data_IF_200840948165
#
_entry.id   IF_200840948165
#
_cell.length_a   1.000
_cell.length_b   1.000
_cell.length_c   1.000
_cell.angle_alpha   90.00
_cell.angle_beta   90.00
_cell.angle_gamma   90.00
#
_symmetry.space_group_name_H-M   'P 1'
#
loop_
_entity.id
_entity.type
_entity.pdbx_description
1 polymer ?
#
# COMPACT_ATOMS: atom_id res chain seq x y z
N UNK A 1 0.68 11.58 -29.22
CA UNK A 1 1.07 13.09 -28.03
C UNK A 1 -0.66 13.01 -27.20
N UNK A 2 -1.47 13.30 -27.78
CA UNK A 2 -2.31 13.87 -26.57
C UNK A 2 -3.24 12.87 -26.05
N UNK A 3 -3.12 11.58 -26.22
CA UNK A 3 -3.81 10.39 -25.90
C UNK A 3 -3.39 10.25 -24.47
N UNK A 4 -1.55 9.94 -24.83
CA UNK A 4 -0.92 9.74 -23.34
C UNK A 4 -1.23 10.58 -22.09
N UNK A 5 -1.23 12.29 -22.26
CA UNK A 5 -1.45 13.29 -21.39
C UNK A 5 -2.84 13.12 -20.98
N UNK A 6 -4.15 12.73 -21.86
CA UNK A 6 -5.26 12.84 -21.73
C UNK A 6 -5.36 11.84 -20.65
N UNK A 7 -4.91 10.54 -21.01
CA UNK A 7 -4.82 9.46 -19.92
C UNK A 7 -3.87 9.45 -18.62
N UNK A 8 -2.86 10.07 -18.67
CA UNK A 8 -1.91 10.76 -16.82
C UNK A 8 -3.42 11.96 -16.54
N UNK A 9 -4.13 12.46 -17.63
CA UNK A 9 -4.91 13.60 -16.48
C UNK A 9 -5.96 12.41 -16.04
N UNK A 10 -6.84 11.72 -16.71
CA UNK A 10 -7.70 11.44 -16.49
C UNK A 10 -7.36 10.14 -14.78
N UNK A 11 -5.88 9.26 -14.86
CA UNK A 11 -5.73 8.54 -13.76
C UNK A 11 -5.50 8.87 -12.87
N UNK A 12 -4.52 10.56 -12.89
CA UNK A 12 -4.53 11.51 -11.50
C UNK A 12 -5.68 12.28 -10.79
N UNK A 13 -6.22 12.58 -11.61
CA UNK A 13 -7.70 13.24 -11.18
C UNK A 13 -8.88 12.81 -11.54
N UNK A 14 -9.54 12.51 -12.19
CA UNK A 14 -10.66 11.83 -12.89
C UNK A 14 -10.50 10.27 -12.04
N UNK A 15 -10.21 9.40 -11.94
CA UNK A 15 -9.94 8.46 -11.23
C UNK A 15 -9.25 7.67 -10.26
N UNK A 16 -8.44 8.76 -9.98
CA UNK A 16 -8.05 8.38 -8.51
C UNK A 16 -8.62 8.16 -7.30
N UNK A 17 -8.43 7.52 -6.16
CA UNK A 17 -9.02 6.88 -5.10
C UNK A 17 -9.24 8.13 -4.42
N UNK A 18 -8.02 8.61 -4.25
CA UNK A 18 -7.91 9.33 -3.09
C UNK A 18 -8.84 11.03 -3.25
N UNK A 19 -9.10 11.65 -4.61
CA UNK A 19 -9.94 12.39 -4.85
C UNK A 19 -11.23 12.38 -5.37
N UNK A 20 -11.43 11.31 -6.06
CA UNK A 20 -12.66 11.29 -6.65
C UNK A 20 -14.23 10.33 -4.86
N UNK A 21 -13.05 9.48 -4.23
CA UNK A 21 -13.89 8.59 -3.47
C UNK A 21 -13.25 8.84 -2.32
N UNK A 22 -12.10 10.02 -1.29
CA UNK A 22 -11.87 10.20 -0.27
C UNK A 22 -11.56 9.21 0.28
N UNK A 23 -11.08 7.92 -0.06
CA UNK A 23 -10.48 7.25 0.71
C UNK A 23 -9.13 7.25 0.78
N UNK A 24 -8.34 7.07 2.16
CA UNK A 24 -6.95 6.73 2.63
C UNK A 24 -6.44 8.35 3.09
N UNK A 25 -7.52 9.22 3.39
CA UNK A 25 -7.28 10.79 3.67
C UNK A 25 -6.29 10.94 4.87
N UNK A 26 -6.57 9.78 5.73
CA UNK A 26 -6.16 10.07 7.30
C UNK A 26 -4.32 10.67 7.45
N UNK A 27 -3.96 10.28 6.75
CA UNK A 27 -2.24 10.80 6.79
C UNK A 27 -1.83 12.16 6.09
N UNK A 28 -3.22 12.44 5.12
CA UNK A 28 -2.68 13.26 4.65
C UNK A 28 -3.19 14.81 5.29
N UNK A 29 -4.51 14.77 6.29
CA UNK A 29 -5.23 15.75 6.86
C UNK A 29 -4.48 15.92 8.08
N UNK A 30 -3.66 14.79 8.25
CA UNK A 30 -2.60 15.04 9.65
C UNK A 30 -1.38 15.62 9.01
N UNK A 31 -0.97 15.57 7.65
CA UNK A 31 0.64 15.90 7.50
C UNK A 31 0.51 16.97 6.46
N UNK A 32 -0.84 17.54 6.31
CA UNK A 32 -0.52 18.86 5.00
C UNK A 32 0.10 19.92 5.54
N UNK A 33 0.36 20.22 6.27
CA UNK A 33 0.97 21.82 7.16
C UNK A 33 2.01 21.78 6.26
N UNK A 34 2.87 21.28 6.37
CA UNK A 34 4.46 21.07 5.47
C UNK A 34 4.82 20.19 4.24
N UNK A 35 5.43 21.41 3.75
CA UNK A 35 5.18 20.70 1.87
C UNK A 35 6.77 19.59 2.34
N UNK A 36 7.45 20.04 3.03
CA UNK A 36 8.89 19.40 3.23
C UNK A 36 8.70 17.64 3.59
N UNK A 37 7.39 17.58 5.13
CA UNK A 37 6.97 16.30 5.43
C UNK A 37 6.09 16.11 4.31
N UNK A 38 5.50 15.93 3.95
CA UNK A 38 4.26 15.87 2.66
C UNK A 38 4.94 15.11 1.78
N UNK A 39 6.21 15.84 1.52
CA UNK A 39 6.95 14.59 0.31
C UNK A 39 7.65 13.32 0.89
N UNK A 40 8.51 13.50 1.80
CA UNK A 40 8.56 12.54 2.68
C UNK A 40 8.01 11.59 2.73
N UNK A 41 6.79 11.85 3.16
CA UNK A 41 5.91 10.79 3.51
C UNK A 41 4.75 9.85 2.53
N UNK A 42 4.83 11.19 1.33
CA UNK A 42 4.61 10.47 -0.19
C UNK A 42 5.74 9.70 -0.66
N UNK A 43 6.60 9.78 -0.91
CA UNK A 43 7.80 8.71 -1.12
C UNK A 43 8.22 7.69 -0.39
N UNK A 44 7.29 7.59 1.04
CA UNK A 44 7.52 6.21 1.98
C UNK A 44 6.13 5.32 1.77
N UNK A 45 5.47 6.39 1.32
CA UNK A 45 3.74 5.29 0.99
C UNK A 45 4.12 4.70 -0.53
N UNK A 46 4.30 5.41 -1.58
CA UNK A 46 4.72 4.77 -2.66
C UNK A 46 5.77 3.80 -2.58
N UNK A 47 6.87 3.77 -1.81
CA UNK A 47 7.80 2.34 -1.77
C UNK A 47 6.85 1.78 -0.77
N UNK A 48 5.98 1.75 0.06
CA UNK A 48 5.22 0.94 0.68
C UNK A 48 4.38 0.09 -0.40
N UNK A 49 3.17 1.19 -1.37
CA UNK A 49 2.92 0.41 -2.08
C UNK A 49 2.99 -0.66 -3.08
N UNK A 50 4.61 0.12 -3.65
CA UNK A 50 5.43 -0.37 -4.72
C UNK A 50 5.96 -2.08 -4.09
N UNK A 51 5.95 -2.18 -2.48
CA UNK A 51 6.88 -3.32 -2.32
C UNK A 51 5.10 -4.56 -2.07
N UNK A 52 4.01 -3.93 -1.15
CA UNK A 52 2.67 -4.77 -1.21
C UNK A 52 2.09 -5.48 -1.83
N UNK A 53 1.98 -4.71 -3.15
CA UNK A 53 1.62 -5.45 -4.74
C UNK A 53 1.90 -5.89 -4.51
N UNK A 54 3.20 -6.39 -5.10
CA UNK A 54 3.46 -8.05 -5.00
C UNK A 54 3.71 -8.76 -4.44
N UNK A 55 4.03 -8.67 -3.13
CA UNK A 55 3.80 -9.55 -2.40
C UNK A 55 2.46 -10.27 -1.89
N UNK A 56 1.45 -8.97 -2.11
CA UNK A 56 -0.01 -9.68 -2.16
C UNK A 56 -0.54 -10.24 -3.45
N UNK A 57 0.27 -9.64 -4.90
CA UNK A 57 0.03 -10.79 -5.89
C UNK A 57 0.71 -12.49 -5.36
N UNK A 58 2.03 -12.34 -5.09
CA UNK A 58 2.23 -13.81 -4.32
C UNK A 58 1.76 -14.49 -3.46
N UNK A 59 1.16 -13.59 -2.49
CA UNK A 59 0.57 -14.53 -1.06
C UNK A 59 -0.99 -15.11 -1.89
N UNK A 60 -1.69 -13.78 -2.61
CA UNK A 60 -2.83 -14.94 -3.33
C UNK A 60 -2.42 -16.22 -4.11
N UNK A 61 -1.61 -15.77 -5.05
CA UNK A 61 -1.14 -17.19 -6.04
C UNK A 61 -0.37 -18.55 -5.29
N UNK A 62 -0.12 -18.64 -3.98
CA UNK A 62 0.36 -18.80 -3.43
C UNK A 62 -0.04 -20.12 -1.90
N UNK A 63 -0.95 -18.76 -1.69
CA UNK A 63 -1.30 -18.97 -0.25
C UNK A 63 -3.00 -19.10 -0.38
N UNK A 64 -3.57 -17.80 -1.17
CA UNK A 64 -4.99 -17.66 -0.83
C UNK A 64 -5.90 -18.78 -1.92
N UNK A 65 -5.78 -18.60 -3.34
CA UNK A 65 -6.42 -19.42 -4.39
C UNK A 65 -6.59 -20.45 -4.46
N UNK A 66 -7.71 -21.10 -4.82
CA UNK A 66 -8.54 -22.71 -4.98
C UNK A 66 -6.98 -23.23 -5.25
N UNK A 67 -6.48 -23.93 -4.53
CA UNK A 67 -5.29 -25.30 -5.01
C UNK A 67 -4.06 -24.60 -4.59
N UNK A 68 -3.79 -23.73 -4.24
CA UNK A 68 -2.27 -23.12 -4.33
C UNK A 68 -1.72 -23.71 -3.22
N UNK A 69 -2.50 -24.09 -1.82
CA UNK A 69 -1.40 -24.60 -0.81
C UNK A 69 -1.38 -26.40 -1.23
N UNK A 70 -1.37 -26.82 -2.48
CA UNK A 70 -1.38 -28.16 -3.01
C UNK A 70 0.48 -27.88 -2.92
N UNK A 71 1.45 -27.65 -2.47
CA UNK A 71 2.81 -27.54 -1.85
C UNK A 71 3.04 -27.45 -0.91
N UNK A 72 1.48 -28.02 0.06
CA UNK A 72 1.60 -27.95 1.77
C UNK A 72 0.82 -29.27 1.62
N UNK A 73 0.73 -29.65 0.52
CA UNK A 73 -0.55 -31.19 0.75
C UNK A 73 -1.78 -30.98 0.99
N UNK A 74 -2.31 -30.01 0.98
CA UNK A 74 -4.03 -29.62 1.36
C UNK A 74 -4.30 -28.89 -0.54
N UNK A 75 -4.95 -29.70 -1.42
CA UNK A 75 -5.26 -29.27 -2.31
C UNK A 75 -6.40 -28.59 -2.78
N UNK A 76 -7.70 -28.74 -1.98
CA UNK A 76 -9.21 -28.67 -1.77
C UNK A 76 -9.31 -27.54 -1.25
N UNK A 77 -8.73 -27.00 -0.34
CA UNK A 77 -8.87 -25.97 0.76
C UNK A 77 -9.01 -24.65 0.14
N UNK A 78 -9.80 -23.61 -0.06
CA UNK A 78 -10.40 -22.47 -0.74
C UNK A 78 -9.84 -21.35 0.65
N UNK A 79 -8.57 -20.89 0.65
CA UNK A 79 -8.63 -20.06 1.70
C UNK A 79 -8.65 -18.17 1.71
N UNK A 80 -9.47 -17.93 0.47
CA UNK A 80 -10.79 -16.88 -0.38
C UNK A 80 -11.17 -16.00 0.67
N UNK A 81 -11.84 -16.63 2.00
CA UNK A 81 -12.71 -15.95 2.73
C UNK A 81 -11.30 -15.14 3.83
N UNK A 82 -10.28 -15.93 4.09
CA UNK A 82 -9.13 -15.40 4.61
C UNK A 82 -8.40 -14.31 3.88
N UNK A 83 -9.15 -13.49 2.39
CA UNK A 83 -7.93 -13.43 1.40
C UNK A 83 -7.83 -11.60 2.14
N UNK A 84 -8.43 -10.92 2.91
CA UNK A 84 -8.39 -9.46 3.36
C UNK A 84 -8.03 -9.16 4.05
N UNK A 85 -8.03 -10.14 5.31
CA UNK A 85 -7.17 -10.46 6.78
C UNK A 85 -5.89 -11.08 6.17
N UNK A 86 -4.97 -11.77 5.43
CA UNK A 86 -3.96 -11.84 5.54
C UNK A 86 -3.03 -10.95 4.16
N UNK A 87 -4.09 -10.07 3.73
CA UNK A 87 -3.57 -8.66 2.96
C UNK A 87 -3.25 -7.67 4.05
N UNK A 88 -4.12 -7.66 4.92
CA UNK A 88 -4.24 -5.95 5.47
C UNK A 88 -2.74 -7.21 6.70
N UNK A 89 -2.85 -7.93 7.29
CA UNK A 89 -1.57 -8.28 8.08
C UNK A 89 -0.14 -8.10 7.43
N UNK A 90 -0.27 -8.20 5.92
CA UNK A 90 0.74 -8.52 5.26
C UNK A 90 1.31 -6.86 4.82
N UNK A 91 0.05 -5.86 4.68
CA UNK A 91 0.45 -4.33 4.90
C UNK A 91 0.94 -3.80 6.22
N UNK A 92 0.17 -4.66 7.39
CA UNK A 92 1.06 -3.99 8.77
C UNK A 92 1.77 -4.27 8.99
N UNK A 93 2.66 -5.95 8.34
CA UNK A 93 3.84 -6.05 8.32
C UNK A 93 5.03 -5.50 8.14
N UNK A 94 4.44 -4.67 6.58
CA UNK A 94 5.40 -4.05 5.86
C UNK A 94 5.38 -2.34 6.46
N UNK A 95 4.49 -1.97 7.42
CA UNK A 95 4.04 -0.75 7.45
C UNK A 95 4.85 -0.47 8.88
N UNK A 96 5.15 -1.67 9.60
CA UNK A 96 5.78 -1.73 10.71
C UNK A 96 7.41 -1.79 10.66
N UNK A 97 7.57 -1.94 9.67
CA UNK A 97 9.10 -2.26 9.14
C UNK A 97 9.72 -0.82 8.89
N UNK A 98 8.85 -0.12 7.92
CA UNK A 98 8.69 1.41 7.27
C UNK A 98 9.03 2.10 8.51
N UNK A 99 8.33 1.98 9.91
CA UNK A 99 8.30 2.80 10.85
C UNK A 99 9.20 2.62 11.73
N UNK A 100 10.08 1.62 11.94
CA UNK A 100 11.60 1.56 11.97
C UNK A 100 12.06 2.06 11.52
N UNK A 101 12.14 2.14 10.37
CA UNK A 101 13.15 2.99 9.29
C UNK A 101 13.22 4.63 9.66
N UNK A 102 11.92 4.33 9.67
CA UNK A 102 11.84 6.36 9.82
C UNK A 102 12.10 6.60 11.08
N UNK A 103 12.13 5.99 12.12
CA UNK A 103 12.62 6.35 13.15
C UNK A 103 14.17 6.36 13.55
N UNK A 104 14.94 5.70 12.91
CA UNK A 104 16.24 5.49 12.59
C UNK A 104 17.36 6.21 11.60
N UNK A 105 16.75 6.37 10.10
CA UNK A 105 17.61 7.58 9.00
C UNK A 105 16.61 8.94 8.97
N UNK A 106 15.14 8.92 9.46
CA UNK A 106 14.76 10.21 9.30
C UNK A 106 13.77 10.81 10.85
N UNK A 107 14.17 10.81 11.59
CA UNK A 107 13.55 11.35 12.88
C UNK A 107 13.32 12.74 12.45
N UNK A 108 13.17 13.53 11.92
CA UNK A 108 12.09 14.59 11.67
C UNK A 108 11.27 14.43 10.97
N UNK A 109 10.85 13.22 10.32
CA UNK A 109 9.77 12.82 9.40
C UNK A 109 8.73 11.52 10.50
N UNK A 110 9.71 11.39 11.45
CA UNK A 110 8.86 10.20 12.35
C UNK A 110 8.51 11.14 13.10
N UNK A 111 9.00 12.58 14.05
CA UNK A 111 8.74 13.47 14.74
C UNK A 111 7.10 14.17 14.46
N UNK A 112 7.06 14.43 12.72
CA UNK A 112 5.99 14.95 12.15
C UNK A 112 4.54 13.77 11.91
N UNK A 113 5.01 12.60 12.26
CA UNK A 113 3.77 11.85 12.32
C UNK A 113 3.23 11.63 13.97
N UNK A 114 4.12 12.19 14.68
CA UNK A 114 3.25 11.33 15.83
C UNK A 114 4.60 11.56 16.83
#
# INVERSE_FOLDING_TARGET
>A
MGHYVSLFITSVFIENMALAYFLGMCTFLAVSKKVSTAIGLGVAVVFVMALTVPLNNLLFQFILKDGALAWAGFPDIDLSFLGLLSYIGLIAAVVQILEMFLDKFVPSLYKALG
#
